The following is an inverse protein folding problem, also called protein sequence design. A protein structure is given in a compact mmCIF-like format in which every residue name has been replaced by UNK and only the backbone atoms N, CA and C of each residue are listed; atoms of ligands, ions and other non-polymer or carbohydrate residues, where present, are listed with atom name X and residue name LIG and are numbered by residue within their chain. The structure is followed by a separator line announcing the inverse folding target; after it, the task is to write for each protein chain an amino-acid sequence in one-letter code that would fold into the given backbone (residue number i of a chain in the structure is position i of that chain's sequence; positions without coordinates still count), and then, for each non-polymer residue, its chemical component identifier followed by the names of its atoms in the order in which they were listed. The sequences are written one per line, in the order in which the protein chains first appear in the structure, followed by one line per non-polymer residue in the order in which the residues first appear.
data_IF_783482236552
#
_entry.id   IF_783482236552
#
_cell.length_a   1.000
_cell.length_b   1.000
_cell.length_c   1.000
_cell.angle_alpha   90.00
_cell.angle_beta   90.00
_cell.angle_gamma   90.00
#
_symmetry.space_group_name_H-M   'P 1'
#
loop_
_entity.id
_entity.type
_entity.pdbx_description
1 polymer ?
#
# COMPACT_ATOMS: atom_id res chain seq x y z
N UNK A 1 6.11 19.88 -3.96
CA UNK A 1 5.05 19.20 -3.92
C UNK A 1 5.16 17.63 -3.21
N UNK A 2 4.24 17.69 -2.47
CA UNK A 2 4.71 15.63 -1.20
C UNK A 2 4.10 14.55 -2.26
N UNK A 3 5.18 14.23 -2.57
CA UNK A 3 5.08 12.37 -3.14
C UNK A 3 3.78 11.95 -2.94
N UNK A 4 3.05 12.19 -1.67
CA UNK A 4 1.88 11.68 -1.23
C UNK A 4 0.74 12.43 -2.04
N UNK A 5 0.81 13.73 -2.35
CA UNK A 5 -0.14 14.68 -2.57
C UNK A 5 -0.10 14.29 -4.61
N UNK A 6 0.93 14.03 -5.12
CA UNK A 6 1.36 13.64 -6.04
C UNK A 6 0.09 12.31 -6.81
N UNK A 7 0.51 11.18 -5.86
CA UNK A 7 -0.31 9.91 -5.79
C UNK A 7 -1.84 10.00 -5.95
N UNK A 8 -2.36 10.96 -4.91
CA UNK A 8 -3.70 11.22 -4.68
C UNK A 8 -4.28 12.06 -5.47
N UNK A 9 -3.92 12.80 -6.42
CA UNK A 9 -3.95 13.95 -7.43
C UNK A 9 -4.11 12.83 -8.39
N UNK A 10 -2.93 11.74 -8.77
CA UNK A 10 -3.31 10.90 -9.83
C UNK A 10 -4.37 10.05 -9.57
N UNK A 11 -4.62 9.38 -8.87
CA UNK A 11 -5.96 8.26 -8.18
C UNK A 11 -7.21 9.26 -8.43
N UNK A 12 -7.17 10.71 -7.90
CA UNK A 12 -8.24 11.62 -8.15
C UNK A 12 -8.19 11.71 -9.37
N UNK A 13 -7.57 11.76 -10.28
CA UNK A 13 -7.69 12.31 -11.58
C UNK A 13 -8.23 10.67 -12.47
N UNK A 14 -7.20 9.60 -12.07
CA UNK A 14 -8.35 8.65 -12.70
C UNK A 14 -9.46 8.11 -12.86
N UNK A 15 -9.70 8.41 -11.52
CA UNK A 15 -11.44 8.39 -11.09
C UNK A 15 -12.55 9.26 -12.02
N UNK A 16 -12.01 10.64 -12.11
CA UNK A 16 -12.99 11.22 -12.13
C UNK A 16 -12.67 11.66 -13.51
N UNK A 17 -11.61 11.53 -14.42
CA UNK A 17 -11.88 10.98 -16.23
C UNK A 17 -12.65 9.58 -16.31
N UNK A 18 -12.36 8.49 -15.85
CA UNK A 18 -13.23 6.84 -15.69
C UNK A 18 -15.09 7.49 -16.01
N UNK A 19 -15.24 8.79 -14.58
CA UNK A 19 -16.90 9.15 -14.62
C UNK A 19 -16.86 9.37 -15.56
N UNK A 20 -15.85 10.45 -16.23
CA UNK A 20 -16.89 11.58 -17.26
C UNK A 20 -16.58 10.45 -18.71
N UNK A 21 -15.89 9.37 -18.79
CA UNK A 21 -16.17 8.26 -19.76
C UNK A 21 -17.59 7.86 -20.19
N UNK A 22 -18.48 7.94 -19.01
CA UNK A 22 -19.76 7.24 -18.86
C UNK A 22 -20.55 8.54 -20.49
N UNK A 23 -20.16 9.47 -19.89
CA UNK A 23 -20.85 10.18 -21.49
C UNK A 23 -20.77 9.76 -22.71
N UNK A 24 -20.09 9.27 -22.83
CA UNK A 24 -18.84 8.48 -24.45
C UNK A 24 -19.04 6.91 -24.37
N UNK A 25 -19.03 6.50 -23.19
CA UNK A 25 -19.44 4.87 -23.41
C UNK A 25 -20.07 4.14 -22.51
N UNK A 26 -20.87 2.67 -22.93
CA UNK A 26 -21.89 2.41 -22.27
C UNK A 26 -21.01 1.48 -21.31
N UNK A 27 -19.92 0.84 -21.44
CA UNK A 27 -18.97 -0.46 -20.79
C UNK A 27 -17.94 -0.10 -20.32
N UNK A 28 -17.59 -0.64 -19.22
CA UNK A 28 -15.94 -0.65 -18.77
C UNK A 28 -15.68 -2.06 -18.44
N UNK A 29 -14.21 -2.26 -19.09
CA UNK A 29 -14.10 -3.49 -18.39
C UNK A 29 -12.51 -2.57 -17.08
N UNK A 30 -12.40 -3.71 -16.03
CA UNK A 30 -11.03 -3.11 -14.83
C UNK A 30 -10.68 -4.74 -15.01
N UNK A 31 -9.64 -4.25 -14.66
CA UNK A 31 -8.66 -5.50 -14.64
C UNK A 31 -6.83 -5.28 -14.40
N UNK A 32 -6.29 -5.87 -13.27
CA UNK A 32 -4.41 -5.28 -13.38
C UNK A 32 -3.75 -6.39 -13.86
N UNK A 33 -2.31 -5.91 -13.67
CA UNK A 33 -1.56 -7.23 -13.78
C UNK A 33 -0.67 -7.62 -12.77
N UNK A 34 -0.92 -9.00 -12.82
CA UNK A 34 -0.46 -9.99 -11.02
C UNK A 34 0.85 -9.63 -11.07
N UNK A 35 1.52 -9.19 -10.26
CA UNK A 35 2.69 -9.09 -9.85
C UNK A 35 3.52 -8.79 -10.81
N UNK A 36 3.23 -6.83 -11.07
CA UNK A 36 3.56 -6.32 -12.08
C UNK A 36 5.23 -6.39 -12.37
N UNK A 37 5.56 -6.11 -11.23
CA UNK A 37 7.06 -5.63 -11.10
C UNK A 37 7.90 -7.44 -11.13
N UNK A 38 7.67 -7.89 -10.25
CA UNK A 38 7.76 -9.21 -9.99
C UNK A 38 7.75 -10.24 -11.66
N UNK A 39 6.78 -9.70 -12.17
CA UNK A 39 6.79 -10.54 -13.38
C UNK A 39 7.58 -9.93 -14.79
N UNK A 40 8.24 -8.59 -14.67
CA UNK A 40 8.79 -8.07 -15.43
C UNK A 40 9.95 -8.90 -16.17
N UNK A 41 9.76 -8.91 -17.42
CA UNK A 41 11.24 -9.93 -18.15
C UNK A 41 12.30 -8.98 -18.15
N UNK A 42 13.56 -8.88 -17.86
CA UNK A 42 14.28 -7.78 -17.86
C UNK A 42 14.35 -7.34 -19.44
N UNK A 43 14.71 -8.40 -20.07
CA UNK A 43 15.11 -8.15 -21.50
C UNK A 43 13.87 -7.51 -22.38
N UNK A 44 12.85 -7.79 -21.89
CA UNK A 44 11.53 -6.67 -22.69
C UNK A 44 11.98 -5.43 -22.23
N UNK A 45 12.69 -4.73 -21.44
CA UNK A 45 13.40 -3.42 -20.87
C UNK A 45 14.19 -3.18 -22.29
N UNK A 46 14.95 -3.97 -22.87
CA UNK A 46 15.77 -3.96 -23.95
C UNK A 46 15.12 -3.75 -25.08
N UNK A 47 13.97 -4.38 -25.35
CA UNK A 47 13.11 -4.40 -26.44
C UNK A 47 12.39 -3.24 -26.57
N UNK A 48 11.86 -2.54 -25.28
CA UNK A 48 10.94 -1.21 -24.90
C UNK A 48 12.04 -0.08 -25.67
N UNK A 49 13.03 0.28 -25.32
CA UNK A 49 14.19 0.92 -25.20
C UNK A 49 14.94 1.03 -27.23
N UNK A 50 15.18 -0.15 -27.72
CA UNK A 50 15.65 -0.86 -28.67
C UNK A 50 15.08 -0.97 -29.75
N UNK A 51 14.14 -1.85 -29.45
CA UNK A 51 13.01 -2.73 -30.35
C UNK A 51 13.51 -3.97 -30.32
N UNK A 52 12.62 -5.01 -30.29
CA UNK A 52 12.74 -6.72 -29.89
C UNK A 52 13.47 -6.98 -31.03
N UNK A 53 13.49 -6.50 -32.13
CA UNK A 53 15.02 -6.98 -33.37
C UNK A 53 16.27 -6.56 -33.31
N UNK A 54 16.44 -5.20 -32.92
CA UNK A 54 17.53 -4.43 -32.34
C UNK A 54 17.90 -5.30 -31.45
N UNK A 55 17.85 -5.21 -30.30
CA UNK A 55 17.77 -5.88 -28.95
C UNK A 55 18.32 -7.38 -28.74
N UNK A 56 17.60 -8.10 -29.90
CA UNK A 56 17.84 -10.17 -30.01
C UNK A 56 18.95 -10.02 -31.06
N UNK A 57 19.61 -9.35 -31.71
CA UNK A 57 20.63 -9.19 -32.69
C UNK A 57 21.84 -8.94 -32.18
N UNK A 58 21.74 -7.76 -31.20
CA UNK A 58 22.71 -7.25 -30.36
C UNK A 58 22.92 -7.39 -29.40
N UNK A 59 22.08 -8.93 -28.28
CA UNK A 59 22.19 -9.17 -27.25
C UNK A 59 22.97 -9.31 -26.29
N UNK A 60 24.74 -9.10 -26.74
CA UNK A 60 25.35 -8.81 -25.98
C UNK A 60 26.28 -7.34 -25.94
N UNK A 61 25.68 -6.35 -27.02
CA UNK A 61 26.51 -5.20 -26.87
C UNK A 61 25.78 -4.27 -26.05
N UNK A 62 26.38 -4.23 -25.19
CA UNK A 62 26.40 -2.98 -24.15
C UNK A 62 26.34 -1.71 -24.28
N UNK A 63 26.73 -0.76 -25.71
CA UNK A 63 26.75 0.37 -26.00
C UNK A 63 25.09 0.59 -26.06
N UNK A 64 24.43 -0.35 -26.46
CA UNK A 64 22.69 -0.13 -26.40
C UNK A 64 22.52 -0.20 -24.89
N UNK A 65 21.70 1.47 -24.89
CA UNK A 65 21.02 2.04 -23.28
C UNK A 65 19.85 0.57 -22.46
N UNK A 66 19.24 0.27 -23.79
CA UNK A 66 18.25 -1.07 -23.39
C UNK A 66 19.12 -2.14 -22.50
N UNK A 67 19.88 -2.72 -23.28
CA UNK A 67 20.83 -3.96 -22.90
C UNK A 67 21.77 -3.20 -21.85
N UNK A 68 22.42 -2.25 -21.82
CA UNK A 68 23.12 -1.83 -20.36
C UNK A 68 22.14 -1.98 -18.95
N UNK A 69 20.76 -1.29 -19.34
CA UNK A 69 19.87 -1.14 -18.27
C UNK A 69 19.77 -2.80 -17.55
N UNK A 70 19.19 -3.81 -18.93
CA UNK A 70 18.89 -5.08 -18.69
C UNK A 70 20.27 -5.63 -18.28
N UNK A 71 21.17 -5.75 -18.09
CA UNK A 71 22.47 -5.95 -18.10
C UNK A 71 22.54 -6.12 -16.54
N UNK A 72 22.79 -4.65 -16.24
CA UNK A 72 22.21 -4.08 -14.63
C UNK A 72 21.31 -4.36 -13.65
N UNK A 73 20.04 -4.54 -14.12
CA UNK A 73 19.31 -5.42 -13.29
C UNK A 73 19.41 -6.56 -13.10
N UNK A 74 20.06 -7.17 -14.04
CA UNK A 74 20.20 -9.24 -13.74
C UNK A 74 21.50 -8.95 -12.88
N UNK A 75 22.67 -8.03 -12.95
CA UNK A 75 23.62 -8.05 -11.90
C UNK A 75 23.16 -7.68 -10.46
N UNK A 76 21.96 -6.75 -10.60
CA UNK A 76 21.64 -6.51 -8.72
C UNK A 76 20.75 -7.47 -8.37
N UNK A 77 20.74 -8.72 -8.92
CA UNK A 77 19.18 -10.03 -8.88
C UNK A 77 20.01 -11.20 -9.28
N UNK A 78 21.65 -11.41 -8.92
CA UNK A 78 22.86 -12.25 -9.06
C UNK A 78 22.07 -13.25 -10.60
N UNK A 79 21.67 -12.60 -11.34
CA UNK A 79 21.79 -13.27 -12.87
C UNK A 79 19.90 -13.01 -13.39
N UNK A 80 19.40 -13.01 -12.54
CA UNK A 80 17.83 -13.20 -12.36
C UNK A 80 17.09 -12.43 -13.20
N UNK A 81 16.62 -12.95 -14.46
CA UNK A 81 15.83 -12.10 -16.19
C UNK A 81 14.60 -12.24 -15.52
N UNK A 82 14.19 -12.39 -14.48
CA UNK A 82 12.63 -11.91 -13.90
C UNK A 82 12.05 -11.19 -13.16
N UNK A 83 11.54 -10.08 -13.26
CA UNK A 83 11.30 -9.67 -11.62
C UNK A 83 12.36 -8.17 -11.89
N UNK A 84 11.54 -6.88 -11.41
CA UNK A 84 12.63 -5.64 -11.17
C UNK A 84 11.94 -5.19 -9.72
N UNK A 85 13.42 -4.59 -8.61
CA UNK A 85 12.65 -4.44 -7.37
C UNK A 85 11.83 -2.91 -7.45
N UNK A 86 11.06 -3.42 -6.72
CA UNK A 86 9.72 -2.35 -5.83
C UNK A 86 10.21 -1.41 -5.11
N UNK A 87 10.12 -0.58 -5.34
CA UNK A 87 10.00 0.45 -4.22
C UNK A 87 10.77 2.02 -4.56
N UNK A 88 11.71 2.29 -5.66
CA UNK A 88 12.28 2.85 -6.03
C UNK A 88 11.92 3.97 -7.10
N UNK A 89 11.85 4.76 -7.14
CA UNK A 89 11.12 5.89 -8.39
C UNK A 89 11.64 5.55 -9.78
N UNK A 90 13.35 4.70 -10.29
CA UNK A 90 13.95 4.75 -10.51
C UNK A 90 12.99 3.20 -11.61
N UNK A 91 13.00 2.31 -10.64
CA UNK A 91 12.28 0.87 -10.96
C UNK A 91 10.73 1.65 -11.27
N UNK A 92 10.13 2.21 -10.36
CA UNK A 92 8.94 2.43 -11.37
C UNK A 92 9.19 2.84 -12.65
N UNK A 93 9.81 4.11 -13.11
CA UNK A 93 10.63 4.37 -14.60
C UNK A 93 10.97 3.36 -15.60
N UNK A 94 11.56 2.46 -14.82
CA UNK A 94 11.60 0.91 -15.71
C UNK A 94 10.53 0.28 -16.26
N UNK A 95 9.56 0.10 -15.28
CA UNK A 95 8.44 -0.36 -15.61
C UNK A 95 7.11 0.15 -16.02
N UNK A 96 7.21 1.39 -16.13
CA UNK A 96 6.59 2.53 -17.23
C UNK A 96 6.78 2.69 -18.58
N UNK A 97 8.41 2.25 -19.11
CA UNK A 97 9.29 1.78 -19.90
C UNK A 97 8.60 1.09 -20.58
N UNK A 98 8.55 -0.28 -19.83
CA UNK A 98 8.04 -1.65 -20.82
C UNK A 98 6.66 -1.59 -20.73
N UNK A 99 5.75 -0.94 -19.68
CA UNK A 99 4.03 -0.59 -19.97
C UNK A 99 3.75 0.01 -21.35
N UNK A 100 4.59 0.80 -21.26
CA UNK A 100 4.19 1.65 -21.99
C UNK A 100 4.91 1.56 -23.60
N UNK A 101 5.48 0.34 -23.54
CA UNK A 101 6.12 -0.67 -25.10
C UNK A 101 4.70 -1.18 -25.16
N UNK A 102 4.25 -2.04 -23.79
CA UNK A 102 2.95 -3.18 -24.07
C UNK A 102 2.00 -2.23 -24.50
N UNK A 103 1.62 -0.91 -23.95
CA UNK A 103 0.58 -0.11 -24.42
C UNK A 103 0.42 0.35 -25.97
N UNK A 104 1.70 0.72 -26.55
CA UNK A 104 1.85 0.94 -27.93
C UNK A 104 1.43 -0.48 -29.06
N UNK A 105 1.84 -1.78 -28.39
CA UNK A 105 1.76 -2.86 -29.30
C UNK A 105 0.08 -3.23 -28.86
N UNK A 106 -0.79 -3.01 -27.54
CA UNK A 106 -1.81 -3.11 -27.47
C UNK A 106 -2.85 -1.93 -28.52
N UNK A 107 -2.32 -0.80 -28.85
CA UNK A 107 -2.98 0.10 -29.78
C UNK A 107 -3.10 -0.23 -31.37
N UNK A 108 -1.10 -1.03 -31.52
CA UNK A 108 -1.40 -1.53 -32.79
C UNK A 108 -2.73 -2.72 -32.86
N UNK A 109 -2.50 -3.81 -32.38
CA UNK A 109 -3.65 -4.77 -32.63
C UNK A 109 -4.88 -4.48 -32.65
N UNK A 110 -5.14 -3.40 -31.91
CA UNK A 110 -6.81 -2.57 -31.75
C UNK A 110 -6.98 -1.96 -32.84
N UNK A 111 -5.61 -1.42 -33.44
CA UNK A 111 -6.12 -0.75 -34.90
C UNK A 111 -6.35 -1.69 -36.14
N UNK A 112 -5.69 -2.92 -36.04
CA UNK A 112 -5.45 -4.23 -36.98
C UNK A 112 -6.80 -4.84 -36.76
N UNK A 113 -7.38 -4.70 -35.88
CA UNK A 113 -8.59 -5.89 -35.71
C UNK A 113 -9.94 -4.36 -36.42
N UNK A 114 -10.24 -3.10 -36.44
CA UNK A 114 -10.83 -2.07 -36.40
C UNK A 114 -11.76 -1.77 -35.70
N UNK A 115 -11.35 -1.70 -34.58
CA UNK A 115 -12.12 -1.18 -33.19
C UNK A 115 -11.80 0.21 -33.24
N UNK A 116 -13.15 1.08 -33.27
CA UNK A 116 -12.98 2.89 -33.25
C UNK A 116 -13.18 3.25 -32.03
N UNK A 117 -14.24 2.91 -31.37
CA UNK A 117 -14.62 3.54 -30.55
C UNK A 117 -14.38 3.19 -29.26
N UNK A 118 -13.24 3.37 -28.81
CA UNK A 118 -12.62 2.50 -27.54
C UNK A 118 -11.74 3.95 -26.26
N UNK A 119 -11.59 3.39 -25.60
CA UNK A 119 -10.56 4.27 -24.47
C UNK A 119 -10.01 3.47 -23.53
N UNK A 120 -8.28 3.41 -23.53
CA UNK A 120 -7.92 2.60 -22.03
C UNK A 120 -7.51 4.01 -21.40
N UNK A 121 -8.10 3.76 -20.00
CA UNK A 121 -6.86 4.51 -19.08
C UNK A 121 -6.20 3.31 -18.44
N UNK A 122 -4.82 3.65 -18.50
CA UNK A 122 -4.06 3.15 -17.36
C UNK A 122 -3.10 3.80 -16.39
N UNK A 123 -3.35 3.28 -15.18
CA UNK A 123 -2.67 3.88 -14.39
C UNK A 123 -1.36 2.98 -13.62
N UNK A 124 -0.02 2.85 -13.91
CA UNK A 124 0.41 1.75 -13.40
C UNK A 124 -0.15 0.10 -13.55
N UNK A 125 -0.48 -0.41 -13.43
CA UNK A 125 -0.53 -1.79 -13.68
C UNK A 125 -2.24 -2.05 -13.64
N UNK A 126 -3.02 -1.35 -13.53
CA UNK A 126 -4.25 -0.82 -13.46
C UNK A 126 -5.01 -0.76 -14.65
N UNK A 127 -5.74 -1.58 -15.29
CA UNK A 127 -6.57 -0.46 -16.87
C UNK A 127 -7.64 -0.27 -16.50
N UNK A 128 -8.35 0.03 -17.36
CA UNK A 128 -10.13 0.31 -17.31
C UNK A 128 -10.21 0.79 -19.09
N UNK A 129 -10.70 -0.15 -19.31
CA UNK A 129 -10.95 0.03 -20.79
C UNK A 129 -12.11 0.24 -21.16
N UNK A 130 -13.13 1.41 -21.84
CA UNK A 130 -14.50 1.61 -22.07
C UNK A 130 -14.37 1.53 -23.29
N UNK A 131 -15.64 0.86 -24.00
CA UNK A 131 -15.98 0.39 -24.94
C UNK A 131 -17.83 0.86 -25.03
N UNK A 132 -18.38 0.36 -26.58
CA UNK A 132 -20.11 0.80 -26.60
C UNK A 132 -20.82 0.06 -26.28
N UNK A 133 -20.31 -1.81 -26.71
CA UNK A 133 -20.79 -2.95 -26.11
C UNK A 133 -19.68 -3.63 -25.43
N UNK A 134 -20.13 -4.81 -24.81
CA UNK A 134 -19.35 -6.06 -24.45
C UNK A 134 -18.81 -6.81 -25.42
N UNK A 135 -19.07 -6.84 -26.35
CA UNK A 135 -18.18 -7.33 -27.24
C UNK A 135 -16.46 -6.90 -27.88
N UNK A 136 -16.71 -5.50 -28.16
CA UNK A 136 -15.33 -4.91 -28.43
C UNK A 136 -14.46 -4.97 -26.80
N UNK A 137 -15.54 -4.67 -25.86
CA UNK A 137 -14.34 -4.82 -24.77
C UNK A 137 -14.02 -6.42 -24.54
N UNK A 138 -14.57 -7.26 -24.88
CA UNK A 138 -13.82 -8.59 -25.11
C UNK A 138 -12.88 -8.67 -25.97
N UNK A 139 -13.10 -8.29 -27.44
CA UNK A 139 -11.85 -8.22 -28.08
C UNK A 139 -10.61 -7.75 -27.44
N UNK A 140 -11.06 -6.20 -26.83
CA UNK A 140 -9.98 -5.53 -26.37
C UNK A 140 -8.95 -6.40 -25.20
N UNK A 141 -10.18 -6.89 -24.52
CA UNK A 141 -8.96 -7.97 -23.46
C UNK A 141 -8.67 -8.59 -23.79
N UNK A 142 -8.92 -9.18 -24.86
CA UNK A 142 -8.11 -10.91 -25.24
C UNK A 142 -6.93 -10.18 -26.16
N UNK A 143 -6.71 -8.94 -26.82
CA UNK A 143 -5.46 -8.38 -27.34
C UNK A 143 -4.29 -7.87 -26.18
N UNK A 144 -4.93 -7.21 -25.26
CA UNK A 144 -4.41 -6.60 -24.10
C UNK A 144 -3.77 -8.24 -23.29
N UNK A 145 -4.60 -9.32 -23.11
CA UNK A 145 -3.94 -10.20 -22.19
C UNK A 145 -3.09 -11.14 -23.55
N UNK A 146 -3.18 -11.10 -24.61
CA UNK A 146 -2.11 -11.70 -25.59
C UNK A 146 -0.68 -10.53 -25.80
N UNK A 147 -1.21 -9.66 -25.48
CA UNK A 147 0.35 -8.65 -25.69
C UNK A 147 1.30 -8.67 -24.20
N UNK A 148 0.18 -8.51 -23.11
CA UNK A 148 0.86 -8.77 -21.71
C UNK A 148 1.56 -9.93 -21.52
N UNK A 149 0.59 -11.21 -22.34
CA UNK A 149 1.85 -12.33 -22.39
C UNK A 149 2.44 -12.84 -22.73
N UNK A 150 3.25 -12.07 -24.28
CA UNK A 150 4.68 -12.04 -25.00
C UNK A 150 5.47 -11.15 -24.10
N UNK A 151 4.83 -10.26 -23.47
CA UNK A 151 5.50 -9.94 -22.36
C UNK A 151 6.30 -10.38 -20.75
N UNK A 152 5.23 -11.87 -20.20
CA UNK A 152 5.65 -12.05 -19.05
C UNK A 152 4.11 -11.68 -18.07
N UNK A 153 3.85 -11.37 -18.48
CA UNK A 153 2.68 -10.49 -17.77
C UNK A 153 1.32 -11.16 -17.78
N UNK A 154 0.79 -11.34 -16.47
CA UNK A 154 -0.61 -11.75 -16.11
C UNK A 154 -1.80 -10.93 -15.89
N UNK A 155 -2.79 -10.82 -16.51
CA UNK A 155 -4.24 -10.52 -15.84
C UNK A 155 -4.26 -11.18 -14.66
N UNK A 156 -5.25 -10.24 -13.79
CA UNK A 156 -5.84 -10.88 -12.41
C UNK A 156 -6.46 -11.15 -12.91
N UNK A 157 -7.22 -12.61 -12.97
CA UNK A 157 -8.72 -12.82 -13.39
C UNK A 157 -9.68 -12.84 -12.53
N UNK A 158 -9.34 -12.76 -10.98
CA UNK A 158 -10.60 -12.30 -9.62
C UNK A 158 -10.57 -10.60 -9.92
N UNK A 159 -9.78 -10.07 -10.30
CA UNK A 159 -10.20 -8.33 -10.61
C UNK A 159 -11.12 -8.36 -11.71
N UNK A 160 -10.65 -8.75 -12.76
CA UNK A 160 -11.26 -8.72 -14.25
C UNK A 160 -12.58 -8.85 -14.21
N UNK A 161 -13.66 -7.96 -14.30
CA UNK A 161 -14.75 -7.20 -14.41
C UNK A 161 -15.42 -6.67 -15.58
N UNK A 162 -16.24 -6.85 -15.76
CA UNK A 162 -17.37 -6.05 -17.40
C UNK A 162 -18.69 -5.32 -16.57
N UNK A 163 -19.07 -4.32 -16.68
CA UNK A 163 -19.63 -3.70 -15.97
C UNK A 163 -20.60 -2.43 -16.68
N UNK A 164 -21.80 -2.37 -17.25
CA UNK A 164 -22.85 -1.30 -17.77
C UNK A 164 -22.46 -0.33 -16.27
N UNK A 165 -22.54 -0.07 -15.36
CA UNK A 165 -22.06 0.72 -14.29
C UNK A 165 -20.90 1.34 -14.07
N UNK A 166 -20.55 2.02 -15.83
CA UNK A 166 -19.50 3.22 -15.39
C UNK A 166 -19.15 3.63 -14.33
N UNK A 167 -20.06 4.65 -13.55
CA UNK A 167 -19.83 5.48 -12.80
C UNK A 167 -19.56 4.81 -11.10
N UNK A 168 -20.76 3.92 -10.44
CA UNK A 168 -20.44 3.26 -9.18
C UNK A 168 -19.14 2.58 -9.38
N UNK A 169 -18.30 2.18 -10.53
CA UNK A 169 -17.53 1.28 -10.63
C UNK A 169 -15.99 1.77 -10.93
N UNK A 170 -16.39 3.27 -11.31
CA UNK A 170 -14.89 4.28 -11.40
C UNK A 170 -14.53 4.44 -10.11
N UNK A 171 -15.54 4.51 -8.72
CA UNK A 171 -14.68 4.70 -7.74
C UNK A 171 -14.69 3.41 -7.12
N UNK A 172 -13.62 3.63 -6.31
CA UNK A 172 -13.04 2.19 -5.29
C UNK A 172 -14.57 2.11 -4.41
N UNK A 173 -14.81 0.41 -4.03
CA UNK A 173 -15.60 -0.06 -3.45
C UNK A 173 -15.74 0.59 -2.29
N UNK A 174 -14.46 0.34 -1.28
CA UNK A 174 -14.89 1.20 0.22
C UNK A 174 -15.21 2.77 -0.08
N UNK A 175 -14.42 3.42 -0.84
CA UNK A 175 -15.15 4.94 -0.92
C UNK A 175 -16.84 4.95 -1.10
N UNK A 176 -17.27 4.33 -2.04
CA UNK A 176 -18.93 4.01 -2.77
C UNK A 176 -19.50 3.93 -1.44
N UNK A 177 -18.87 2.55 -0.73
CA UNK A 177 -19.84 2.14 0.74
C UNK A 177 -19.60 3.47 1.66
N UNK A 178 -19.47 4.28 1.55
CA UNK A 178 -19.09 5.13 2.90
C UNK A 178 -19.70 6.24 2.34
N UNK A 179 -20.30 6.55 0.94
CA UNK A 179 -20.99 7.42 0.63
C UNK A 179 -21.99 6.68 0.67
N UNK A 180 -22.42 5.72 0.41
CA UNK A 180 -23.97 5.29 0.53
C UNK A 180 -24.49 4.75 2.22
N UNK A 181 -24.05 4.51 2.69
CA UNK A 181 -23.98 3.56 4.08
C UNK A 181 -24.09 5.16 5.01
N UNK A 182 -23.30 6.01 4.48
CA UNK A 182 -22.99 6.52 6.27
C UNK A 182 -22.62 6.00 7.06
N UNK A 183 -20.97 5.68 7.03
CA UNK A 183 -20.25 5.25 8.18
C UNK A 183 -19.98 6.71 9.13
N UNK A 184 -20.46 7.21 9.67
CA UNK A 184 -20.29 8.19 10.18
C UNK A 184 -19.92 7.94 12.02
N UNK A 185 -18.44 9.14 12.05
CA UNK A 185 -18.34 8.98 13.39
C UNK A 185 -19.00 9.59 13.99
N UNK A 186 -19.52 8.97 15.48
CA UNK A 186 -21.21 9.17 16.11
C UNK A 186 -20.46 9.61 17.10
N UNK A 187 -21.50 10.61 18.26
CA UNK A 187 -20.69 11.40 19.63
C UNK A 187 -20.56 10.57 20.82
N UNK A 188 -20.27 9.19 20.30
CA UNK A 188 -19.76 8.13 21.51
C UNK A 188 -18.37 7.50 21.02
N UNK A 189 -17.50 7.26 21.59
CA UNK A 189 -16.15 6.39 21.30
C UNK A 189 -16.99 5.39 20.50
N UNK A 190 -17.49 4.52 21.71
CA UNK A 190 -17.98 3.11 21.38
C UNK A 190 -18.78 2.93 20.27
N UNK A 191 -19.77 3.95 20.13
CA UNK A 191 -20.44 3.66 18.96
C UNK A 191 -19.20 3.77 17.70
N UNK A 192 -18.89 4.89 18.02
CA UNK A 192 -17.63 4.99 16.29
C UNK A 192 -17.25 3.94 16.19
N UNK A 193 -16.38 3.48 17.52
CA UNK A 193 -15.93 2.22 17.19
C UNK A 193 -16.05 0.89 16.51
N UNK A 194 -17.67 0.65 17.01
CA UNK A 194 -18.29 -0.33 16.13
C UNK A 194 -18.66 0.05 15.21
N UNK A 195 -18.89 1.29 14.66
CA UNK A 195 -19.15 1.44 13.23
C UNK A 195 -18.19 1.03 12.43
N UNK A 196 -16.73 1.64 12.81
CA UNK A 196 -15.47 1.30 11.82
C UNK A 196 -15.17 -0.16 12.47
N UNK A 197 -14.97 -0.53 13.21
CA UNK A 197 -15.56 -2.23 13.09
C UNK A 197 -16.16 -2.88 12.45
N UNK A 198 -17.79 -2.46 12.19
CA UNK A 198 -18.20 -3.21 11.14
C UNK A 198 -17.90 -2.72 9.71
N UNK A 199 -17.32 -1.32 9.22
CA UNK A 199 -16.67 -0.99 8.04
C UNK A 199 -15.03 -2.10 7.74
N UNK A 200 -14.12 -2.53 9.02
CA UNK A 200 -13.03 -2.80 8.91
C UNK A 200 -13.36 -4.36 8.39
N UNK A 201 -14.76 -5.16 8.75
CA UNK A 201 -14.54 -6.35 8.39
C UNK A 201 -15.42 -6.76 6.64
N UNK A 202 -15.75 -5.60 6.64
CA UNK A 202 -16.50 -5.42 4.81
C UNK A 202 -14.81 -5.18 4.04
N UNK A 203 -13.97 -3.83 4.77
CA UNK A 203 -13.35 -3.51 4.09
C UNK A 203 -11.70 -3.42 4.57
N UNK A 204 -11.51 -4.91 4.97
CA UNK A 204 -10.03 -4.88 5.77
C UNK A 204 -8.99 -3.98 4.71
N UNK A 205 -7.85 -3.37 6.08
CA UNK A 205 -6.51 -2.77 5.57
C UNK A 205 -6.87 -1.55 4.32
N UNK A 206 -8.31 -1.33 4.01
CA UNK A 206 -8.79 0.22 3.78
C UNK A 206 -8.15 1.37 3.73
N UNK A 207 -8.25 2.31 2.82
CA UNK A 207 -7.37 3.99 3.13
C UNK A 207 -8.75 4.39 3.79
N UNK A 208 -10.02 4.04 3.26
CA UNK A 208 -11.05 4.54 3.99
C UNK A 208 -11.37 4.33 5.66
N UNK A 209 -11.02 3.11 5.68
CA UNK A 209 -10.81 2.79 6.86
C UNK A 209 -9.64 3.52 7.72
N UNK A 210 -8.52 3.60 7.72
CA UNK A 210 -7.48 5.30 8.19
C UNK A 210 -8.55 6.31 8.10
N UNK A 211 -9.07 6.46 7.39
CA UNK A 211 -9.62 7.84 7.33
C UNK A 211 -10.89 8.16 8.18
N UNK A 212 -11.75 7.00 8.66
CA UNK A 212 -12.55 7.10 9.84
C UNK A 212 -11.65 6.74 11.22
N UNK A 213 -11.05 6.32 10.99
CA UNK A 213 -9.86 6.57 12.46
C UNK A 213 -9.17 7.64 12.17
N UNK A 214 -8.81 8.21 11.76
CA UNK A 214 -8.61 9.73 12.03
C UNK A 214 -9.17 10.59 12.11
N UNK A 215 -10.25 10.73 11.60
CA UNK A 215 -11.77 11.38 12.08
C UNK A 215 -12.21 10.91 13.19
N UNK A 216 -11.92 9.40 13.62
CA UNK A 216 -12.75 9.59 14.82
C UNK A 216 -11.47 9.79 16.38
N UNK A 217 -10.45 10.23 15.85
CA UNK A 217 -9.20 10.56 16.42
C UNK A 217 -9.19 11.43 16.54
N UNK A 218 -9.86 12.83 15.82
CA UNK A 218 -9.73 14.16 15.79
C UNK A 218 -10.81 14.37 16.74
N UNK A 219 -11.94 13.95 16.18
CA UNK A 219 -13.30 14.50 16.72
C UNK A 219 -13.56 13.91 18.50
N UNK A 220 -12.68 12.84 18.39
CA UNK A 220 -13.56 12.33 19.52
C UNK A 220 -12.20 12.22 20.77
N UNK A 221 -10.74 11.63 20.23
CA UNK A 221 -10.05 11.11 21.09
C UNK A 221 -8.93 12.35 21.81
N UNK A 222 -8.46 13.06 20.69
CA UNK A 222 -7.40 14.16 20.61
C UNK A 222 -8.04 15.02 21.76
N UNK A 223 -9.44 15.45 21.87
CA UNK A 223 -10.38 16.40 22.62
C UNK A 223 -10.48 16.22 23.89
N UNK A 224 -10.26 14.80 24.43
CA UNK A 224 -10.38 13.86 25.70
C UNK A 224 -9.33 14.93 26.76
N UNK A 225 -10.30 15.48 27.90
CA UNK A 225 -9.83 15.79 29.05
C UNK A 225 -10.10 15.32 30.08
N UNK A 226 -10.85 13.87 30.57
CA UNK A 226 -10.87 13.14 31.06
C UNK A 226 -10.77 11.79 30.85
N UNK A 227 -10.61 10.46 31.91
CA UNK A 227 -11.17 9.10 31.48
C UNK A 227 -12.77 9.48 30.61
N UNK A 228 -12.49 8.42 29.51
CA UNK A 228 -13.89 7.85 28.86
C UNK A 228 -14.68 6.98 29.77
N UNK A 229 -15.60 6.81 29.51
CA UNK A 229 -16.60 5.83 30.33
C UNK A 229 -16.29 4.70 29.11
N UNK A 230 -16.64 3.35 30.33
CA UNK A 230 -16.57 2.28 28.93
C UNK A 230 -14.71 2.19 28.58
N UNK A 231 -13.72 1.92 29.35
CA UNK A 231 -12.03 2.15 28.63
C UNK A 231 -12.20 0.61 28.10
N UNK A 232 -12.18 -0.31 28.72
CA UNK A 232 -11.75 -1.69 28.45
C UNK A 232 -12.79 -1.93 27.52
N UNK A 233 -13.59 -1.56 26.82
CA UNK A 233 -14.80 -2.25 25.89
C UNK A 233 -14.31 -1.53 25.11
N UNK A 234 -14.02 -0.17 24.84
CA UNK A 234 -13.01 0.98 24.03
C UNK A 234 -11.86 0.41 23.73
N UNK A 235 -11.03 -0.07 24.81
CA UNK A 235 -9.67 -1.13 24.60
C UNK A 235 -9.71 -2.13 23.59
N UNK A 236 -10.87 -2.86 23.74
CA UNK A 236 -10.92 -4.49 23.51
C UNK A 236 -11.52 -4.28 21.70
N UNK A 237 -12.35 -3.31 21.63
CA UNK A 237 -12.84 -3.04 20.11
C UNK A 237 -11.79 -2.93 19.22
N UNK A 238 -11.29 -1.52 19.96
CA UNK A 238 -10.09 -1.07 19.00
C UNK A 238 -8.77 -2.01 18.53
N UNK A 239 -8.49 -2.85 19.68
CA UNK A 239 -7.81 -3.98 19.50
C UNK A 239 -8.68 -5.43 18.57
N UNK A 240 -9.48 -5.18 18.69
CA UNK A 240 -10.00 -6.26 17.63
C UNK A 240 -10.25 -5.53 16.06
N UNK A 241 -9.89 -4.49 15.77
CA UNK A 241 -10.22 -3.87 14.77
C UNK A 241 -8.33 -3.74 14.37
N UNK A 242 -7.46 -3.57 14.97
CA UNK A 242 -5.64 -3.60 14.83
C UNK A 242 -5.73 -5.28 14.47
N UNK A 243 -6.43 -5.93 15.26
CA UNK A 243 -6.11 -7.71 15.11
C UNK A 243 -6.19 -8.14 13.43
N UNK A 244 -7.38 -7.44 13.43
CA UNK A 244 -7.69 -7.54 12.00
C UNK A 244 -6.92 -6.97 10.86
N UNK A 245 -6.59 -5.90 11.21
CA UNK A 245 -6.38 -4.74 9.73
C UNK A 245 -4.95 -4.09 10.38
N UNK A 246 -3.94 -4.76 10.11
CA UNK A 246 -2.35 -4.57 10.45
C UNK A 246 -1.56 -3.28 10.22
N UNK A 247 -2.55 -2.90 8.89
CA UNK A 247 -2.13 -1.02 8.75
C UNK A 247 -2.99 -0.49 9.46
N UNK A 248 -3.49 -0.37 10.57
CA UNK A 248 -4.30 0.38 11.51
C UNK A 248 -3.52 0.41 12.74
N UNK A 249 -2.44 -0.48 12.67
CA UNK A 249 -1.55 -0.58 14.21
C UNK A 249 -0.68 1.10 14.94
N UNK A 250 -0.67 1.79 13.80
CA UNK A 250 0.19 3.05 14.40
C UNK A 250 -1.18 4.16 14.52
N UNK A 251 -1.93 3.83 13.99
CA UNK A 251 -3.24 4.93 14.52
C UNK A 251 -4.11 4.24 15.90
N UNK A 252 -3.93 3.12 15.73
CA UNK A 252 -4.76 2.40 16.75
C UNK A 252 -3.90 2.91 18.22
N UNK A 253 -1.94 2.39 17.89
CA UNK A 253 -1.81 2.75 18.82
C UNK A 253 -1.69 4.12 19.56
N UNK A 254 -1.27 5.41 18.63
CA UNK A 254 -1.96 6.30 18.89
C UNK A 254 -2.99 6.66 19.45
N UNK A 255 -4.55 6.21 19.21
CA UNK A 255 -5.29 6.45 20.32
C UNK A 255 -5.29 5.86 21.71
N UNK A 256 -4.64 4.03 21.58
CA UNK A 256 -4.20 3.91 22.88
C UNK A 256 -3.40 4.66 23.64
N UNK A 257 -1.87 5.50 23.53
CA UNK A 257 -1.03 6.40 24.08
C UNK A 257 -2.00 7.44 25.00
N UNK A 258 -3.40 8.16 23.88
CA UNK A 258 -4.01 9.01 24.79
C UNK A 258 -5.01 8.32 25.79
N UNK A 259 -5.69 7.25 25.54
CA UNK A 259 -5.98 6.44 26.70
C UNK A 259 -5.37 6.18 27.73
N UNK A 260 -4.27 5.61 27.88
CA UNK A 260 -3.58 5.28 28.74
C UNK A 260 -2.90 6.08 29.42
N UNK A 261 -2.87 7.40 28.54
CA UNK A 261 -2.40 8.67 29.53
C UNK A 261 -3.65 8.66 31.07
N UNK A 262 -4.98 8.43 30.70
CA UNK A 262 -5.70 8.27 31.72
C UNK A 262 -5.64 7.48 33.19
N UNK A 263 -5.04 6.46 32.56
CA UNK A 263 -4.49 5.36 33.64
C UNK A 263 -3.58 5.48 33.84
N UNK A 264 -3.26 4.49 35.37
CA UNK A 264 -2.20 4.24 36.15
C UNK A 264 -1.44 2.88 35.43
N UNK A 265 0.04 2.99 35.69
CA UNK A 265 1.04 1.88 35.20
C UNK A 265 0.96 0.57 35.34
N UNK A 266 0.12 -0.14 36.40
CA UNK A 266 -0.34 -1.55 36.77
C UNK A 266 -1.53 -1.76 35.95
N UNK A 267 -2.40 -0.54 35.44
CA UNK A 267 -3.61 -1.19 34.29
C UNK A 267 -2.89 -1.28 33.00
N UNK A 268 -2.21 -0.25 32.66
CA UNK A 268 -1.84 -0.35 31.23
C UNK A 268 -0.90 -1.52 31.35
N UNK A 269 0.21 -1.77 31.52
CA UNK A 269 0.74 -2.79 31.93
C UNK A 269 -0.54 -4.28 31.83
N UNK A 270 -1.25 -4.19 32.26
CA UNK A 270 -2.36 -5.66 32.32
C UNK A 270 -2.45 -5.59 30.64
N UNK A 271 -2.87 -4.40 30.12
CA UNK A 271 -3.51 -4.15 28.63
C UNK A 271 -2.32 -4.60 27.88
N UNK A 272 -1.68 -4.29 28.11
CA UNK A 272 -0.03 -4.78 27.10
C UNK A 272 -0.23 -6.14 26.92
N UNK A 273 -0.27 -6.41 28.41
CA UNK A 273 0.34 -7.78 28.33
C UNK A 273 -0.68 -8.68 27.46
N UNK A 274 -2.00 -8.28 27.61
CA UNK A 274 -3.31 -8.88 27.16
C UNK A 274 -3.03 -8.64 25.49
N UNK A 275 -3.23 -7.62 25.26
CA UNK A 275 -2.53 -7.12 23.52
C UNK A 275 -1.68 -7.98 22.82
N UNK A 276 -0.52 -8.07 23.77
CA UNK A 276 1.38 -9.36 23.11
C UNK A 276 0.29 -10.87 23.31
N UNK A 277 -0.69 -10.93 24.61
CA UNK A 277 -0.75 -12.68 24.17
C UNK A 277 -1.75 -12.66 23.33
N UNK A 278 -2.79 -11.89 22.86
CA UNK A 278 -3.64 -11.88 21.37
C UNK A 278 -3.01 -12.02 20.59
N UNK A 279 -1.93 -11.42 19.90
CA UNK A 279 -1.31 -10.65 18.14
C UNK A 279 -0.06 -12.33 18.90
N UNK A 280 0.46 -12.98 19.72
CA UNK A 280 1.31 -13.95 19.77
C UNK A 280 1.52 -14.95 18.93
N UNK A 281 0.49 -15.60 18.11
CA UNK A 281 0.24 -16.52 16.94
C UNK A 281 0.33 -15.72 15.88
N UNK A 282 -0.29 -14.27 15.22
CA UNK A 282 -0.26 -14.29 13.98
C UNK A 282 1.59 -14.03 13.42
N UNK A 283 1.31 -14.69 12.30
CA UNK A 283 3.16 -14.16 11.43
C UNK A 283 2.70 -12.54 11.46
N UNK A 284 4.14 -12.31 11.34
CA UNK A 284 5.04 -10.97 11.33
C UNK A 284 4.20 -9.88 12.45
N UNK A 285 4.44 -10.27 13.50
CA UNK A 285 4.39 -9.32 14.41
C UNK A 285 5.21 -8.64 14.83
N UNK A 286 6.21 -8.67 14.17
CA UNK A 286 7.60 -7.30 14.72
C UNK A 286 6.92 -5.95 14.74
N UNK A 287 6.08 -5.29 13.26
CA UNK A 287 5.57 -4.40 13.08
C UNK A 287 4.85 -4.04 14.59
N UNK A 288 3.98 -4.43 15.08
CA UNK A 288 3.32 -4.39 16.20
C UNK A 288 4.01 -4.46 17.64
N UNK A 289 5.08 -4.89 17.62
CA UNK A 289 5.39 -5.05 18.63
C UNK A 289 6.65 -3.91 18.79
N UNK A 290 6.94 -3.30 17.84
CA UNK A 290 7.86 -1.82 18.14
C UNK A 290 6.38 -0.71 18.27
N UNK A 291 5.66 -0.76 18.04
CA UNK A 291 4.21 -0.08 18.42
C UNK A 291 4.52 0.05 19.95
N UNK A 292 4.22 -1.41 20.44
CA UNK A 292 3.93 -1.62 21.95
C UNK A 292 5.02 -1.33 22.73
N UNK A 293 5.79 -1.37 22.20
CA UNK A 293 7.47 -1.57 22.88
C UNK A 293 7.11 0.49 23.05
N UNK A 294 6.97 1.31 22.25
CA UNK A 294 6.52 2.79 22.34
C UNK A 294 5.85 3.02 23.56
N UNK A 295 5.14 2.17 23.71
CA UNK A 295 4.22 2.71 24.46
C UNK A 295 4.41 2.15 26.17
N UNK A 296 5.21 0.81 26.45
CA UNK A 296 5.97 0.67 27.11
C UNK A 296 7.00 1.39 27.45
N UNK A 297 7.87 1.81 26.83
CA UNK A 297 9.26 2.53 27.33
C UNK A 297 8.89 4.10 27.41
N UNK A 298 7.64 4.61 27.29
CA UNK A 298 7.13 6.08 27.55
C UNK A 298 5.94 6.11 29.29
N UNK A 299 6.23 4.75 29.61
CA UNK A 299 5.28 4.48 30.81
C UNK A 299 6.53 3.74 31.52
N UNK A 300 7.18 3.75 31.41
CA UNK A 300 8.39 3.04 32.40
C UNK A 300 8.21 1.02 32.91
N UNK A 301 7.73 0.43 31.60
CA UNK A 301 7.06 -0.66 31.85
C UNK A 301 8.14 -1.45 31.11
N UNK A 302 8.87 -2.53 32.21
CA UNK A 302 9.49 -3.67 31.96
C UNK A 302 9.27 -4.50 31.62
N UNK A 303 9.20 -4.57 29.93
CA UNK A 303 9.14 -5.30 28.96
C UNK A 303 9.51 -5.37 27.54
N UNK A 304 10.23 -6.67 28.03
CA UNK A 304 11.20 -7.10 26.36
C UNK A 304 10.31 -7.94 25.57
N UNK A 305 10.87 -7.67 24.36
CA UNK A 305 10.31 -7.80 22.65
C UNK A 305 10.90 -8.60 22.23
N UNK A 306 11.09 -9.46 21.63
CA UNK A 306 11.30 -10.78 20.90
C UNK A 306 11.80 -10.19 19.29
N UNK A 307 11.84 -9.05 18.60
CA UNK A 307 11.25 -8.46 17.81
C UNK A 307 13.06 -7.96 17.35
N UNK A 308 13.69 -8.45 16.45
CA UNK A 308 15.02 -7.67 16.37
C UNK A 308 15.24 -6.33 16.25
N UNK A 309 14.63 -5.31 16.05
CA UNK A 309 14.80 -3.96 15.88
C UNK A 309 14.29 -3.36 17.79
N UNK A 310 13.22 -3.95 18.35
CA UNK A 310 13.10 -4.18 19.78
C UNK A 310 13.94 -4.41 20.41
N UNK A 311 14.60 -5.67 19.98
CA UNK A 311 16.23 -5.83 20.90
C UNK A 311 17.27 -4.90 20.80
N UNK A 312 17.46 -4.03 19.85
CA UNK A 312 18.45 -3.27 19.72
C UNK A 312 18.52 -2.11 20.16
N UNK A 313 17.00 -1.81 20.95
CA UNK A 313 16.88 -0.79 22.19
C UNK A 313 17.92 -1.09 23.45
N UNK A 314 17.72 -2.40 24.09
CA UNK A 314 18.29 -2.86 24.96
C UNK A 314 19.59 -3.73 24.80
N UNK A 315 20.14 -3.83 23.44
CA UNK A 315 21.39 -5.23 23.49
C UNK A 315 22.02 -4.50 22.07
N UNK A 316 23.11 -4.91 21.58
CA UNK A 316 23.61 -4.89 20.64
C UNK A 316 23.59 -6.01 19.56
N UNK A 317 22.02 -6.12 19.21
CA UNK A 317 21.90 -6.93 17.98
C UNK A 317 21.61 -6.70 16.94
N UNK A 318 22.26 -7.49 16.14
CA UNK A 318 22.28 -7.07 14.41
C UNK A 318 21.02 -6.72 13.83
N UNK A 319 20.49 -6.42 13.15
CA UNK A 319 19.29 -6.04 12.64
C UNK A 319 19.21 -6.45 11.20
N UNK A 320 20.02 -6.80 10.58
CA UNK A 320 19.61 -7.06 9.06
C UNK A 320 21.47 -7.46 8.58
N UNK A 321 21.68 -8.46 7.66
CA UNK A 321 23.12 -8.73 7.25
C UNK A 321 23.15 -7.52 6.48
N UNK A 322 24.40 -6.95 6.63
CA UNK A 322 24.66 -5.77 5.77
C UNK A 322 26.24 -6.38 5.49
N UNK A 323 26.86 -7.72 5.53
CA UNK A 323 28.39 -7.76 5.17
C UNK A 323 28.24 -7.67 3.33
N UNK A 324 27.19 -7.75 2.83
CA UNK A 324 27.36 -7.34 1.02
C UNK A 324 27.57 -6.02 1.03
N UNK A 325 27.45 -4.70 1.50
CA UNK A 325 27.93 -3.82 1.94
C UNK A 325 28.93 -3.36 1.58
N UNK A 326 29.86 -2.55 0.69
CA UNK A 326 31.65 -1.97 0.72
C UNK A 326 31.21 -0.57 1.77
N UNK A 327 29.93 -0.22 2.52
CA UNK A 327 29.91 0.52 3.48
C UNK A 327 30.08 0.12 4.75
N UNK A 328 30.63 1.03 6.07
CA UNK A 328 30.27 0.35 7.00
C UNK A 328 28.94 1.31 7.77
N UNK A 329 28.09 0.65 7.95
CA UNK A 329 26.97 1.17 7.99
C UNK A 329 26.84 1.34 9.81
N UNK A 330 26.88 2.84 10.36
CA UNK A 330 26.99 3.32 11.59
C UNK A 330 25.24 2.93 12.31
N UNK A 331 25.01 2.02 12.72
CA UNK A 331 23.37 0.82 13.56
C UNK A 331 23.03 1.94 14.74
N UNK A 332 24.52 2.79 14.98
CA UNK A 332 24.29 3.97 16.43
C UNK A 332 23.05 5.17 15.49
N UNK A 333 23.13 4.99 14.44
CA UNK A 333 22.36 6.06 13.75
C UNK A 333 21.14 5.58 13.85
N UNK A 334 20.42 4.26 13.31
CA UNK A 334 19.39 4.35 13.77
C UNK A 334 18.87 4.00 15.14
N UNK A 335 19.37 4.16 15.97
CA UNK A 335 18.93 4.42 17.69
C UNK A 335 19.34 5.50 18.34
N UNK A 336 18.28 6.42 18.53
CA UNK A 336 19.03 7.67 19.12
C UNK A 336 18.20 7.80 20.58
N UNK A 337 19.04 6.98 21.45
CA UNK A 337 18.91 6.98 23.03
C UNK A 337 18.44 8.32 23.55
N UNK A 338 18.90 9.74 23.03
CA UNK A 338 18.40 10.88 23.59
C UNK A 338 17.00 10.99 23.74
N UNK A 339 16.85 10.84 22.25
CA UNK A 339 15.41 10.71 21.41
C UNK A 339 14.68 9.80 22.59
N UNK A 340 14.47 8.62 23.00
CA UNK A 340 13.99 7.67 23.23
C UNK A 340 13.79 8.52 24.79
N UNK A 341 14.69 8.90 25.49
CA UNK A 341 14.55 9.14 26.56
C UNK A 341 13.43 10.55 26.88
N UNK A 342 13.88 11.43 25.52
CA UNK A 342 12.76 12.69 25.41
C UNK A 342 11.51 12.52 25.07
N UNK A 343 10.86 11.47 24.48
CA UNK A 343 9.70 11.50 24.00
C UNK A 343 8.60 11.46 24.83
N UNK A 344 7.38 11.70 24.67
CA UNK A 344 5.99 12.05 25.17
C UNK A 344 5.36 10.48 25.26
N UNK A 345 4.73 10.06 26.27
CA UNK A 345 3.50 9.43 26.74
C UNK A 345 3.09 9.20 25.74
N UNK A 346 2.07 10.12 25.11
CA UNK A 346 1.32 10.04 24.19
C UNK A 346 1.72 10.64 22.72
N UNK A 347 1.82 9.47 22.03
CA UNK A 347 2.61 9.71 20.73
C UNK A 347 1.79 11.12 19.73
N UNK A 348 2.60 11.18 19.19
CA UNK A 348 2.77 12.46 18.03
C UNK A 348 1.90 12.00 16.71
N UNK A 349 1.52 13.09 16.05
CA UNK A 349 0.48 12.81 14.64
C UNK A 349 1.95 12.41 13.89
N UNK A 350 3.10 13.05 13.57
CA UNK A 350 4.15 13.30 13.19
C UNK A 350 4.79 11.61 13.30
N UNK A 351 4.82 11.19 14.40
CA UNK A 351 5.40 9.40 14.78
C UNK A 351 4.61 8.85 13.82
N UNK A 352 2.86 9.14 13.58
CA UNK A 352 2.31 8.03 12.41
C UNK A 352 2.04 7.85 11.73
N UNK A 353 3.24 9.36 10.82
CA UNK A 353 2.71 9.60 9.69
C UNK A 353 3.92 9.93 8.95
N UNK A 354 5.08 8.59 8.46
CA UNK A 354 6.32 8.39 8.33
C UNK A 354 6.42 9.81 6.75
N UNK A 355 6.30 10.01 6.50
CA UNK A 355 5.66 10.91 5.29
C UNK A 355 6.24 12.58 5.32
N UNK A 356 5.63 12.63 6.66
CA UNK A 356 5.74 14.34 6.95
C UNK A 356 7.38 14.58 7.10
N UNK A 357 8.27 13.62 7.07
CA UNK A 357 9.50 14.14 7.18
C UNK A 357 10.64 13.89 5.85
N UNK A 358 9.79 14.03 4.80
CA UNK A 358 10.71 14.10 3.67
C UNK A 358 9.97 15.01 2.96
#
# INVERSE_FOLDING_TARGET
MDKKDTILNWWNTFEQKSIAMSLKFNCMAKTDITNCYGSIYTHSIAWAVETKEIAKKNINDTSLLGNQIDKIIQDMSYGQTNGIPQGSILTDFIAEIVLGYADEQISRKINENKIKDYSILRYRDDYRIFAQNEIDLNVILKIITEVLSELNFKLNTQKTSITDDIITNSIKKDKANILVNNYIVLNNIQKSLFNIRAFSLIYPNSGSLLKLLTEMFEQQIKPLKKRPKNVEQIISILVDIMYRNPKTYNLCVLILSVIFSFLGKTTINKYINSISKKFKNLPNTNYIDVWLQRLTITNNIDKKYSCTLCKKIYSEAQIWNSDWLNLEIDEALIINNEIIKSISPIIQEEEVNPFVYQ
#
